data_IF_203301698745
#
_entry.id   IF_203301698745
#
_cell.length_a   1.000
_cell.length_b   1.000
_cell.length_c   1.000
_cell.angle_alpha   90.00
_cell.angle_beta   90.00
_cell.angle_gamma   90.00
#
_symmetry.space_group_name_H-M   'P 1'
#
loop_
_entity.id
_entity.type
_entity.pdbx_description
1 polymer ?
#
# COMPACT_ATOMS: atom_id res chain seq x y z
N UNK A 1 6.25 4.14 8.66
CA UNK A 1 5.84 5.17 8.16
C UNK A 1 6.00 6.52 9.41
N UNK A 2 7.47 6.82 9.49
CA UNK A 2 7.89 7.94 10.66
C UNK A 2 8.65 8.43 9.83
N UNK A 3 8.53 9.46 9.39
CA UNK A 3 9.06 10.17 8.59
C UNK A 3 10.11 10.94 9.20
N UNK A 4 11.54 11.53 8.89
CA UNK A 4 12.26 12.26 9.55
C UNK A 4 11.60 12.96 9.90
N UNK A 5 10.70 14.16 9.50
CA UNK A 5 9.63 15.22 10.00
C UNK A 5 8.73 14.58 11.60
N UNK A 6 8.11 13.50 10.98
CA UNK A 6 7.29 13.30 11.72
C UNK A 6 8.28 12.59 13.49
N UNK A 7 9.31 12.47 13.47
CA UNK A 7 9.91 11.61 14.61
C UNK A 7 10.57 13.37 15.60
N UNK A 8 10.69 14.55 14.13
CA UNK A 8 10.80 15.77 15.21
C UNK A 8 9.72 16.65 15.86
N UNK A 9 8.57 16.26 15.12
CA UNK A 9 7.59 17.56 15.40
C UNK A 9 6.32 16.75 15.79
N UNK A 10 6.13 15.99 16.72
CA UNK A 10 5.33 15.09 17.21
C UNK A 10 5.46 13.98 18.17
N UNK A 11 4.41 13.95 19.17
CA UNK A 11 4.71 13.11 20.64
C UNK A 11 4.87 11.42 19.94
N UNK A 12 5.05 10.50 20.96
CA UNK A 12 5.20 9.32 20.44
C UNK A 12 3.40 8.73 20.18
N UNK A 13 2.92 9.33 20.85
CA UNK A 13 1.37 8.55 20.73
C UNK A 13 0.98 9.13 19.69
N UNK A 14 1.01 10.40 19.11
CA UNK A 14 0.82 11.05 17.98
C UNK A 14 1.03 10.35 16.47
N UNK A 15 2.28 9.71 17.08
CA UNK A 15 3.19 9.08 15.73
C UNK A 15 2.76 7.56 15.68
N UNK A 16 2.04 6.52 17.17
CA UNK A 16 1.35 5.66 17.04
C UNK A 16 0.04 5.76 16.32
N UNK A 17 -1.17 6.69 16.81
CA UNK A 17 -1.70 6.54 16.48
C UNK A 17 -2.30 7.18 14.75
N UNK A 18 -1.53 7.96 13.92
CA UNK A 18 -1.20 8.04 13.09
C UNK A 18 -0.87 6.41 11.85
N UNK A 19 0.25 5.93 12.81
CA UNK A 19 0.75 4.56 11.85
C UNK A 19 -0.39 3.83 12.37
N UNK A 20 -1.18 4.08 12.84
CA UNK A 20 -2.14 2.65 12.97
C UNK A 20 -3.47 3.33 11.82
N UNK A 21 -3.92 4.44 11.50
CA UNK A 21 -4.79 4.83 10.66
C UNK A 21 -3.86 4.86 9.08
N UNK A 22 -2.85 4.77 9.17
CA UNK A 22 -2.52 4.32 8.07
C UNK A 22 -2.14 3.71 7.26
N UNK A 23 -1.68 2.53 8.60
CA UNK A 23 -1.65 0.83 8.28
C UNK A 23 -3.00 0.42 8.01
N UNK A 24 -4.46 0.97 8.77
CA UNK A 24 -5.45 0.46 8.49
C UNK A 24 -5.94 0.91 6.77
N UNK A 25 -5.82 2.56 6.67
CA UNK A 25 -5.79 2.44 5.40
C UNK A 25 -5.42 2.00 3.98
N UNK A 26 -4.43 1.72 4.41
CA UNK A 26 -3.39 0.67 3.29
C UNK A 26 -4.09 -0.37 3.01
N UNK A 27 -4.32 -1.23 4.35
CA UNK A 27 -4.98 -2.40 3.97
C UNK A 27 -6.23 -2.28 3.76
N UNK A 28 -6.92 -1.52 3.86
CA UNK A 28 -8.54 -1.47 3.25
C UNK A 28 -8.22 -0.96 1.54
N UNK A 29 -7.28 -0.23 1.41
CA UNK A 29 -7.41 0.67 -0.31
C UNK A 29 -6.98 -0.80 -0.79
N UNK A 30 -5.69 -1.91 -0.39
CA UNK A 30 -5.60 -3.03 -1.20
C UNK A 30 -6.68 -3.88 -1.14
N UNK A 31 -7.62 -4.08 0.05
CA UNK A 31 -8.21 -5.20 0.04
C UNK A 31 -9.21 -4.82 -1.11
N UNK A 32 -9.86 -3.02 -0.98
CA UNK A 32 -11.01 -3.05 -2.09
C UNK A 32 -10.82 -2.52 -3.47
N UNK A 33 -9.22 -2.31 -3.72
CA UNK A 33 -8.73 -2.52 -5.07
C UNK A 33 -8.82 -4.01 -5.74
N UNK A 34 -8.47 -5.31 -4.75
CA UNK A 34 -8.54 -6.46 -5.56
C UNK A 34 -10.03 -6.95 -5.30
N UNK A 35 -10.78 -6.50 -4.61
CA UNK A 35 -12.36 -6.84 -4.88
C UNK A 35 -12.68 -6.20 -5.89
N UNK A 36 -12.33 -5.33 -6.29
CA UNK A 36 -12.83 -4.36 -7.65
C UNK A 36 -12.51 -5.59 -8.79
N UNK A 37 -11.57 -6.25 -8.79
CA UNK A 37 -11.06 -6.92 -10.05
C UNK A 37 -11.91 -8.75 -9.78
N UNK A 38 -12.85 -8.93 -8.57
CA UNK A 38 -12.89 -10.10 -8.29
C UNK A 38 -13.77 -11.14 -9.22
N UNK A 39 -14.52 -10.24 -10.19
CA UNK A 39 -15.33 -10.79 -11.11
C UNK A 39 -14.67 -11.17 -12.55
N UNK A 40 -12.97 -10.53 -12.50
CA UNK A 40 -12.16 -10.39 -13.62
C UNK A 40 -11.68 -11.34 -13.62
N UNK A 41 -11.01 -12.06 -15.18
CA UNK A 41 -10.02 -12.97 -15.37
C UNK A 41 -8.39 -12.28 -14.74
N UNK A 42 -8.00 -13.33 -13.80
CA UNK A 42 -6.79 -13.11 -13.44
C UNK A 42 -5.62 -13.81 -13.24
N UNK A 43 -4.45 -13.57 -14.43
CA UNK A 43 -3.70 -14.12 -14.34
C UNK A 43 -2.02 -13.95 -13.83
N UNK A 44 -1.38 -15.03 -13.20
CA UNK A 44 -0.27 -14.56 -12.37
C UNK A 44 0.76 -15.05 -13.15
N UNK A 45 1.54 -14.76 -13.94
CA UNK A 45 2.77 -14.61 -14.00
C UNK A 45 4.20 -15.61 -13.58
N UNK A 46 4.99 -15.99 -13.74
CA UNK A 46 6.27 -16.64 -13.17
C UNK A 46 6.87 -15.22 -12.09
N UNK A 47 6.61 -15.81 -11.06
CA UNK A 47 7.75 -15.09 -9.96
C UNK A 47 8.97 -15.04 -10.45
N UNK A 48 8.96 -13.97 -10.14
CA UNK A 48 10.66 -13.43 -10.11
C UNK A 48 11.44 -12.97 -8.97
N UNK A 49 12.26 -14.35 -7.98
CA UNK A 49 12.87 -13.75 -7.37
C UNK A 49 14.75 -13.25 -7.86
N UNK A 50 14.86 -12.57 -6.59
CA UNK A 50 15.36 -11.38 -6.46
C UNK A 50 16.55 -11.98 -6.29
N UNK A 51 17.96 -11.74 -7.04
CA UNK A 51 19.11 -12.55 -7.04
C UNK A 51 20.28 -11.89 -6.06
N UNK A 52 19.46 -10.95 -5.22
CA UNK A 52 20.60 -10.24 -4.58
C UNK A 52 20.27 -10.59 -2.97
N UNK A 53 18.64 -10.76 -2.55
CA UNK A 53 18.47 -11.23 -1.72
C UNK A 53 17.15 -12.13 -1.92
N UNK A 54 17.50 -13.94 -1.68
CA UNK A 54 16.40 -14.68 -1.90
C UNK A 54 15.03 -14.75 -1.03
N UNK A 55 14.84 -14.40 0.19
CA UNK A 55 13.66 -13.60 1.00
C UNK A 55 13.42 -12.83 -0.11
N UNK A 56 13.45 -12.40 -1.53
CA UNK A 56 12.42 -11.49 -1.79
C UNK A 56 12.20 -11.84 -3.52
N UNK A 57 10.95 -11.54 -3.48
CA UNK A 57 10.15 -12.16 -4.45
C UNK A 57 9.19 -10.89 -5.24
N UNK A 58 9.09 -10.75 -6.75
CA UNK A 58 7.86 -9.98 -7.61
C UNK A 58 7.48 -10.93 -8.12
N UNK A 59 5.57 -10.96 -8.03
CA UNK A 59 4.64 -11.88 -8.15
C UNK A 59 3.91 -10.70 -9.95
N UNK A 60 4.19 -10.75 -10.81
CA UNK A 60 3.21 -10.34 -11.92
C UNK A 60 2.17 -11.09 -11.98
N UNK A 61 1.17 -10.08 -12.44
CA UNK A 61 -0.21 -10.56 -12.35
C UNK A 61 -0.65 -9.68 -13.73
N UNK A 62 -1.76 -10.06 -14.68
CA UNK A 62 -2.36 -9.26 -15.43
C UNK A 62 -3.69 -9.55 -15.17
N UNK A 63 -4.51 -8.56 -15.03
CA UNK A 63 -6.15 -8.51 -14.99
C UNK A 63 -6.96 -8.27 -16.05
N UNK A 64 -7.55 -8.97 -17.09
CA UNK A 64 -8.31 -9.15 -18.26
C UNK A 64 -9.35 -8.06 -17.50
N UNK A 65 -9.53 -6.91 -18.20
CA UNK A 65 -11.25 -6.41 -17.63
C UNK A 65 -11.96 -6.58 -18.80
N UNK A 66 -12.98 -6.51 -18.55
CA UNK A 66 -14.16 -6.89 -19.32
C UNK A 66 -14.51 -5.80 -20.80
N UNK A 67 -14.02 -4.54 -20.36
CA UNK A 67 -14.23 -4.17 -22.13
C UNK A 67 -12.28 -3.93 -22.68
N UNK A 68 -11.54 -5.34 -22.38
CA UNK A 68 -10.50 -6.34 -23.40
C UNK A 68 -9.58 -5.31 -22.51
N UNK A 69 -9.04 -4.27 -21.66
CA UNK A 69 -8.03 -3.68 -21.18
C UNK A 69 -7.19 -4.77 -20.37
N UNK A 70 -6.27 -4.87 -20.07
CA UNK A 70 -5.47 -5.43 -19.18
C UNK A 70 -4.41 -4.49 -18.70
N UNK A 71 -4.71 -4.74 -17.07
CA UNK A 71 -4.16 -3.89 -15.70
C UNK A 71 -2.77 -4.93 -14.89
N UNK A 72 -2.14 -4.12 -15.43
CA UNK A 72 -0.79 -4.66 -14.61
C UNK A 72 -0.38 -4.57 -13.42
N UNK A 73 -0.75 -6.10 -12.24
CA UNK A 73 -0.14 -5.58 -11.22
C UNK A 73 0.71 -6.25 -10.74
N UNK A 74 1.92 -5.85 -9.57
CA UNK A 74 3.06 -6.39 -9.43
C UNK A 74 2.92 -6.54 -8.10
N UNK A 75 2.81 -7.78 -7.41
CA UNK A 75 3.33 -7.92 -6.00
C UNK A 75 4.71 -7.89 -5.75
N UNK A 76 5.23 -7.10 -4.90
CA UNK A 76 6.50 -7.03 -4.20
C UNK A 76 5.97 -7.80 -2.98
N UNK A 77 7.18 -9.04 -2.51
CA UNK A 77 6.87 -9.98 -1.10
C UNK A 77 8.63 -10.09 -0.62
N UNK A 78 8.22 -10.56 0.63
CA UNK A 78 9.42 -10.35 1.52
C UNK A 78 9.08 -11.55 2.11
N UNK A 79 9.59 -12.70 2.36
CA UNK A 79 9.92 -13.96 3.18
C UNK A 79 9.98 -13.31 4.60
N UNK A 80 8.99 -13.53 5.42
CA UNK A 80 9.23 -13.55 6.87
C UNK A 80 9.03 -14.31 7.91
N UNK A 81 9.44 -15.32 8.61
CA UNK A 81 9.67 -16.73 8.89
C UNK A 81 9.58 -17.77 7.52
N UNK A 82 8.58 -18.49 8.14
CA UNK A 82 8.03 -19.45 6.51
C UNK A 82 6.79 -18.50 5.36
N UNK A 83 6.79 -17.06 5.99
CA UNK A 83 5.62 -16.56 5.05
C UNK A 83 6.15 -15.98 4.34
N UNK A 84 5.39 -15.48 2.93
CA UNK A 84 5.71 -14.65 2.23
C UNK A 84 4.95 -13.69 2.37
N UNK A 85 4.55 -12.44 2.73
CA UNK A 85 4.21 -11.48 2.72
C UNK A 85 4.25 -10.00 1.51
N UNK A 86 2.61 -9.86 1.32
CA UNK A 86 3.10 -8.57 0.17
C UNK A 86 3.40 -7.12 1.26
N UNK A 87 4.80 -6.41 0.68
CA UNK A 87 5.15 -5.51 1.45
C UNK A 87 4.67 -4.03 0.35
N UNK A 88 4.70 -4.13 -0.77
CA UNK A 88 4.45 -3.44 -1.67
C UNK A 88 3.42 -3.76 -3.36
N UNK A 89 2.69 -2.93 -3.81
CA UNK A 89 2.13 -3.19 -4.92
C UNK A 89 2.04 -2.84 -5.89
N UNK A 90 2.52 -2.50 -7.33
CA UNK A 90 2.60 -1.86 -8.12
C UNK A 90 1.47 -1.88 -9.35
N UNK A 91 0.81 -1.06 -9.82
CA UNK A 91 -0.39 -1.44 -10.61
C UNK A 91 0.36 -0.16 -11.80
N UNK A 92 0.04 -0.89 -12.79
CA UNK A 92 0.55 -0.14 -14.41
C UNK A 92 1.72 0.86 -13.94
N UNK A 93 2.97 0.30 -13.30
CA UNK A 93 4.08 1.46 -13.24
C UNK A 93 3.85 1.98 -11.60
N UNK A 94 3.07 2.03 -11.19
CA UNK A 94 2.64 3.29 -10.38
C UNK A 94 2.80 2.33 -8.73
N UNK A 95 3.81 2.45 -7.86
CA UNK A 95 4.07 1.61 -6.26
C UNK A 95 2.99 2.64 -5.74
N UNK A 96 1.79 1.59 -5.08
CA UNK A 96 0.72 1.98 -4.22
C UNK A 96 1.01 2.36 -2.92
N UNK A 97 2.30 1.48 -2.47
CA UNK A 97 2.68 2.45 -0.85
C UNK A 97 3.87 3.72 -1.31
N UNK A 98 4.81 3.88 -1.71
CA UNK A 98 5.24 4.47 -2.63
C UNK A 98 4.47 6.01 -2.64
N UNK A 99 3.73 6.01 -3.37
CA UNK A 99 2.65 7.11 -3.63
C UNK A 99 1.89 7.90 -2.54
N UNK A 100 1.33 6.68 -1.73
CA UNK A 100 0.88 7.23 -0.64
C UNK A 100 1.14 7.77 0.40
N UNK A 101 2.96 7.32 0.27
CA UNK A 101 4.12 7.80 1.27
C UNK A 101 4.63 9.14 0.98
N UNK A 102 4.22 9.22 -0.63
CA UNK A 102 4.61 10.73 -0.95
C UNK A 102 3.36 11.60 -0.82
N UNK A 103 2.21 11.41 -0.98
CA UNK A 103 1.28 12.08 -1.02
C UNK A 103 1.38 12.60 0.72
N UNK A 104 1.31 11.57 1.44
CA UNK A 104 1.19 11.49 3.42
C UNK A 104 2.71 12.48 3.55
N UNK A 105 4.03 12.65 2.91
CA UNK A 105 4.65 13.32 3.24
C UNK A 105 4.62 15.07 3.05
N UNK A 106 3.75 15.35 2.04
CA UNK A 106 3.57 16.03 1.24
C UNK A 106 2.61 17.32 2.48
N UNK A 107 1.21 16.43 2.71
CA UNK A 107 0.52 16.88 3.63
C UNK A 107 1.01 16.98 5.15
N UNK A 108 1.83 16.42 5.86
CA UNK A 108 2.35 15.96 6.84
C UNK A 108 3.26 17.93 7.25
N UNK A 109 3.65 17.71 6.10
CA UNK A 109 4.63 19.12 6.22
C UNK A 109 3.91 20.37 6.28
N UNK A 110 2.49 20.23 5.59
CA UNK A 110 1.65 21.56 5.18
C UNK A 110 0.43 21.27 7.02
N UNK A 111 0.12 20.48 7.45
CA UNK A 111 -1.25 20.11 8.13
C UNK A 111 -0.89 19.97 9.45
N UNK A 112 0.73 19.27 9.24
CA UNK A 112 1.08 18.12 10.81
C UNK A 112 0.02 16.84 11.02
N UNK A 113 1.06 16.09 11.71
CA UNK A 113 0.29 14.83 12.07
C UNK A 113 -0.80 14.77 13.02
N UNK A 114 -1.71 15.55 13.67
CA UNK A 114 -2.73 15.35 13.88
C UNK A 114 -3.93 15.65 12.78
N UNK A 115 -3.61 16.92 12.30
CA UNK A 115 -4.22 16.75 11.09
C UNK A 115 -4.63 15.78 9.42
N UNK A 116 -3.55 15.02 9.64
CA UNK A 116 -3.65 13.80 8.50
C UNK A 116 -4.10 12.92 9.36
N UNK A 117 -3.91 12.53 10.40
CA UNK A 117 -4.45 11.75 11.22
C UNK A 117 -6.07 11.41 11.27
N UNK A 118 -6.31 12.44 11.65
CA UNK A 118 -8.14 13.07 11.42
C UNK A 118 -8.40 12.69 9.48
N UNK A 119 -7.53 13.14 8.90
CA UNK A 119 -8.01 13.20 7.77
C UNK A 119 -7.83 11.44 7.62
N UNK A 120 -6.99 10.44 7.96
CA UNK A 120 -7.13 9.15 7.74
C UNK A 120 -7.98 8.35 8.65
N UNK A 121 -8.24 8.66 9.53
CA UNK A 121 -9.37 8.37 10.43
C UNK A 121 -11.03 8.49 9.20
N UNK A 122 -11.32 9.05 8.98
CA UNK A 122 -12.28 9.95 8.15
C UNK A 122 -12.14 9.21 7.17
N UNK A 123 -11.07 8.95 5.97
CA UNK A 123 -10.82 8.38 4.93
C UNK A 123 -11.24 6.77 4.93
N UNK A 124 -10.81 6.41 6.07
CA UNK A 124 -10.85 4.77 6.55
C UNK A 124 -12.85 4.71 6.96
N UNK A 125 -13.34 5.21 7.68
CA UNK A 125 -14.92 5.40 7.78
C UNK A 125 -15.23 5.37 6.64
N UNK A 126 -14.93 6.24 5.70
CA UNK A 126 -15.65 5.91 4.09
C UNK A 126 -15.34 5.07 3.28
N UNK A 127 -14.81 3.86 3.21
CA UNK A 127 -14.10 2.85 3.14
C UNK A 127 -15.08 1.79 3.68
N UNK A 128 -15.56 1.72 4.63
CA UNK A 128 -16.81 1.07 5.34
C UNK A 128 -17.94 0.83 5.20
N UNK A 129 -18.30 1.73 4.03
CA UNK A 129 -19.83 2.65 3.23
C UNK A 129 -19.70 1.74 2.02
#
# INVERSE_FOLDING_TARGET
>A
PTSAWCRKNASEEEIEAFGQEFKLLLLRSYASTLLSYSNQKIEFLEPKYSQKNPHKAAVPTQILMSNGSIIKVTYFMEKKDDHWLVFEVNVDGTGLLKSFRSDLSQELQKSGVNSVTKQLKLKNEQINS
#
